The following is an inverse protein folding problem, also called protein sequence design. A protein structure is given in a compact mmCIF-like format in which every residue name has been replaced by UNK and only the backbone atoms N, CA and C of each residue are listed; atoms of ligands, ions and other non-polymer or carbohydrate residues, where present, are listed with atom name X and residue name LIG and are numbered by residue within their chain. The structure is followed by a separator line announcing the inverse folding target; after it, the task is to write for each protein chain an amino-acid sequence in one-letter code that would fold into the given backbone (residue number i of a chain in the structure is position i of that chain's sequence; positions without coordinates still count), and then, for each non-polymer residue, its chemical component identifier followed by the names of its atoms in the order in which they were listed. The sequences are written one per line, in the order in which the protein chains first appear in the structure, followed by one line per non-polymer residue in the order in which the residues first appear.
data_IF_720349645194
#
_entry.id   IF_720349645194
#
_cell.length_a   1.000
_cell.length_b   1.000
_cell.length_c   1.000
_cell.angle_alpha   90.00
_cell.angle_beta   90.00
_cell.angle_gamma   90.00
#
_symmetry.space_group_name_H-M   'P 1'
#
loop_
_entity.id
_entity.type
_entity.pdbx_description
1 polymer ?
#
# COMPACT_ATOMS: atom_id res chain seq x y z
N UNK A 1 36.03 -63.18 -5.74
CA UNK A 1 37.38 -62.96 -6.40
C UNK A 1 37.03 -61.37 -7.08
N UNK A 2 36.64 -60.71 -6.40
CA UNK A 2 38.16 -59.60 -6.27
C UNK A 2 38.50 -58.86 -7.28
N UNK A 3 38.85 -57.49 -7.24
CA UNK A 3 39.21 -56.65 -8.46
C UNK A 3 38.18 -55.19 -7.98
N UNK A 4 38.68 -54.83 -6.89
CA UNK A 4 38.67 -53.34 -6.84
C UNK A 4 39.20 -52.58 -7.19
N UNK A 5 39.08 -51.57 -7.98
CA UNK A 5 40.15 -50.48 -8.40
C UNK A 5 39.30 -49.11 -8.39
N UNK A 6 39.79 -48.39 -7.19
CA UNK A 6 39.60 -46.48 -7.11
C UNK A 6 40.75 -46.13 -7.70
N UNK A 7 40.40 -44.77 -8.18
CA UNK A 7 41.24 -44.13 -8.44
C UNK A 7 40.68 -42.49 -8.89
N UNK A 8 40.20 -41.35 -8.01
CA UNK A 8 40.27 -39.96 -7.90
C UNK A 8 40.51 -39.27 -8.90
N UNK A 9 40.04 -38.45 -9.02
CA UNK A 9 39.75 -37.04 -9.13
C UNK A 9 40.80 -36.61 -10.57
N UNK A 10 39.74 -36.20 -11.36
CA UNK A 10 40.22 -34.68 -12.55
C UNK A 10 39.41 -33.27 -12.70
N UNK A 11 39.32 -32.66 -12.17
CA UNK A 11 37.88 -31.52 -12.42
C UNK A 11 37.57 -31.13 -13.73
N UNK A 12 36.89 -31.40 -14.60
CA UNK A 12 36.39 -30.55 -15.66
C UNK A 12 35.20 -29.85 -15.65
N UNK A 13 34.53 -29.18 -14.63
CA UNK A 13 33.91 -28.19 -14.58
C UNK A 13 33.74 -27.27 -15.53
N UNK A 14 32.88 -27.91 -16.88
CA UNK A 14 33.05 -26.93 -17.94
C UNK A 14 31.87 -26.09 -17.85
N UNK A 15 32.32 -24.95 -18.07
CA UNK A 15 31.39 -23.66 -18.03
C UNK A 15 30.46 -24.19 -19.50
N UNK A 16 28.94 -24.33 -19.00
CA UNK A 16 28.49 -24.32 -20.08
C UNK A 16 28.20 -22.33 -20.80
N UNK A 17 28.86 -22.69 -21.81
CA UNK A 17 28.87 -20.77 -22.22
C UNK A 17 27.47 -21.10 -23.02
N UNK A 18 26.42 -20.11 -22.51
CA UNK A 18 25.27 -19.62 -23.01
C UNK A 18 25.16 -19.58 -24.51
N UNK A 19 25.05 -20.03 -25.37
CA UNK A 19 25.03 -19.07 -27.02
C UNK A 19 24.54 -17.68 -26.89
N UNK A 20 25.51 -17.17 -27.82
CA UNK A 20 25.15 -15.85 -28.01
C UNK A 20 23.77 -15.46 -28.74
N UNK A 21 23.32 -14.71 -27.50
CA UNK A 21 21.87 -14.41 -28.16
C UNK A 21 22.27 -13.23 -29.24
N UNK A 22 21.63 -12.83 -30.27
CA UNK A 22 21.42 -11.96 -31.90
C UNK A 22 20.89 -10.74 -31.44
N UNK A 23 21.53 -10.53 -30.21
CA UNK A 23 21.04 -8.74 -29.83
C UNK A 23 22.09 -8.06 -30.31
N UNK A 24 21.77 -7.10 -30.65
CA UNK A 24 23.35 -6.06 -31.08
C UNK A 24 23.99 -5.16 -29.93
N UNK A 25 25.07 -5.79 -30.39
CA UNK A 25 25.87 -5.41 -28.77
C UNK A 25 25.68 -4.13 -28.58
N UNK A 26 25.18 -3.87 -27.78
CA UNK A 26 25.28 -2.38 -27.22
C UNK A 26 26.44 -2.18 -26.93
N UNK A 27 27.38 -1.06 -27.56
CA UNK A 27 28.98 -0.78 -27.87
C UNK A 27 28.96 0.17 -26.79
N UNK A 28 27.57 0.80 -26.18
CA UNK A 28 28.06 2.03 -25.36
C UNK A 28 27.76 1.33 -23.79
N UNK A 29 28.66 0.53 -23.14
CA UNK A 29 28.65 0.20 -21.49
C UNK A 29 29.45 1.40 -20.85
N UNK A 30 28.12 1.83 -20.15
CA UNK A 30 28.86 2.48 -18.85
C UNK A 30 29.15 2.16 -17.52
N UNK A 31 30.08 2.41 -16.89
CA UNK A 31 30.13 1.67 -15.61
C UNK A 31 29.66 2.67 -14.72
N UNK A 32 29.28 2.53 -13.72
CA UNK A 32 28.86 3.24 -12.53
C UNK A 32 29.18 2.46 -10.99
N UNK A 33 29.67 3.98 -10.06
CA UNK A 33 29.87 3.37 -8.62
C UNK A 33 28.42 3.35 -8.16
N UNK A 34 27.39 2.04 -8.21
CA UNK A 34 26.19 2.03 -7.37
C UNK A 34 26.27 0.89 -6.47
N UNK A 35 25.82 0.73 -5.20
CA UNK A 35 26.00 -0.02 -4.50
C UNK A 35 24.60 -0.84 -4.49
N UNK A 36 25.06 -2.37 -5.17
CA UNK A 36 24.57 -3.13 -5.60
C UNK A 36 24.02 -4.94 -4.79
N UNK A 37 22.76 -5.01 -4.90
CA UNK A 37 22.41 -6.13 -4.05
C UNK A 37 23.36 -7.41 -4.69
N UNK A 38 23.44 -8.53 -4.02
CA UNK A 38 23.60 -9.98 -4.99
C UNK A 38 22.67 -10.49 -5.67
N UNK A 39 23.28 -11.15 -6.99
CA UNK A 39 22.01 -11.43 -8.10
C UNK A 39 22.97 -12.62 -7.93
N UNK A 40 21.64 -13.85 -7.94
CA UNK A 40 22.23 -15.09 -7.71
C UNK A 40 20.83 -15.48 -8.08
N UNK A 41 20.93 -17.22 -9.18
CA UNK A 41 19.71 -17.80 -9.46
C UNK A 41 19.40 -18.77 -7.97
N UNK A 42 20.45 -18.57 -7.13
CA UNK A 42 20.45 -19.76 -6.40
C UNK A 42 20.31 -19.22 -4.79
N UNK A 43 20.56 -17.81 -4.65
CA UNK A 43 20.52 -17.03 -3.24
C UNK A 43 19.49 -16.31 -3.47
N UNK A 44 18.93 -16.15 -2.23
CA UNK A 44 17.85 -14.94 -1.68
C UNK A 44 18.42 -13.95 -1.90
N UNK A 45 17.82 -12.57 -2.51
CA UNK A 45 18.70 -11.11 -1.92
C UNK A 45 18.63 -10.72 -0.54
N UNK A 46 17.20 -11.23 -0.01
CA UNK A 46 17.32 -10.64 1.33
C UNK A 46 17.99 -11.73 2.09
N UNK A 47 17.49 -12.90 2.43
CA UNK A 47 18.60 -13.46 3.96
C UNK A 47 20.18 -14.18 3.11
N UNK A 48 20.01 -13.93 1.47
CA UNK A 48 21.19 -14.69 1.06
C UNK A 48 21.21 -16.34 1.53
N UNK A 49 20.52 -16.31 2.09
CA UNK A 49 20.71 -18.35 2.04
C UNK A 49 20.14 -19.09 0.50
N UNK A 50 20.46 -20.32 0.38
CA UNK A 50 20.01 -20.97 -1.01
C UNK A 50 18.97 -21.43 -1.07
N UNK A 51 18.26 -21.41 -1.73
CA UNK A 51 16.89 -20.99 -2.06
C UNK A 51 16.38 -22.45 -2.79
N UNK A 52 15.59 -23.62 -2.53
CA UNK A 52 15.13 -24.34 -3.54
C UNK A 52 13.79 -24.24 -4.18
N UNK A 53 13.26 -22.93 -3.37
CA UNK A 53 11.65 -22.55 -4.32
C UNK A 53 12.01 -21.04 -4.21
N UNK A 54 12.13 -20.17 -5.44
CA UNK A 54 12.32 -18.79 -5.48
C UNK A 54 11.07 -18.29 -6.10
N UNK A 55 10.82 -17.32 -5.67
CA UNK A 55 9.96 -15.67 -6.09
C UNK A 55 11.13 -14.63 -6.96
N UNK A 56 10.55 -14.53 -8.09
CA UNK A 56 11.28 -13.25 -8.89
C UNK A 56 10.91 -11.90 -8.03
N UNK A 57 11.96 -10.84 -7.93
CA UNK A 57 11.48 -9.56 -7.35
C UNK A 57 10.86 -8.69 -8.28
N UNK A 58 9.67 -7.95 -7.72
CA UNK A 58 8.76 -7.16 -9.09
C UNK A 58 9.86 -5.97 -9.22
N UNK A 59 9.26 -5.95 -10.46
CA UNK A 59 10.33 -4.87 -11.26
C UNK A 59 9.97 -2.95 -10.43
N UNK A 60 8.78 -3.38 -9.50
CA UNK A 60 8.06 -2.08 -8.86
C UNK A 60 8.92 -2.13 -7.45
N UNK A 61 9.21 -3.23 -7.06
CA UNK A 61 9.89 -3.55 -5.71
C UNK A 61 11.43 -3.25 -6.05
N UNK A 62 12.35 -3.34 -7.23
CA UNK A 62 13.18 -3.06 -7.18
C UNK A 62 13.72 -1.53 -7.80
N UNK A 63 12.75 -1.01 -8.46
CA UNK A 63 12.88 0.60 -8.31
C UNK A 63 12.63 1.07 -6.99
N UNK A 64 11.61 0.55 -5.65
CA UNK A 64 11.27 1.42 -4.43
C UNK A 64 12.31 1.17 -4.18
N UNK A 65 12.98 -0.15 -3.70
CA UNK A 65 14.59 0.30 -2.42
C UNK A 65 15.34 0.65 -3.49
N UNK A 66 15.58 1.18 -4.96
CA UNK A 66 17.11 1.87 -5.22
C UNK A 66 16.59 3.49 -4.83
N UNK A 67 15.15 3.86 -5.13
CA UNK A 67 14.64 4.97 -4.48
C UNK A 67 15.31 5.10 -2.59
N UNK A 68 14.82 4.51 -2.15
CA UNK A 68 14.56 4.24 -0.47
C UNK A 68 16.03 4.05 0.22
N UNK A 69 16.66 3.32 -0.50
CA UNK A 69 17.79 2.58 -0.16
C UNK A 69 19.11 2.74 -0.14
N UNK A 70 19.03 3.00 -1.63
CA UNK A 70 20.29 3.39 -2.69
C UNK A 70 20.82 2.37 -2.85
N UNK A 71 19.73 1.17 -3.11
CA UNK A 71 20.51 -0.58 -3.32
C UNK A 71 20.20 -0.39 -4.86
N UNK A 72 20.73 -1.02 -5.65
CA UNK A 72 20.24 -1.37 -7.11
C UNK A 72 20.23 -3.06 -6.83
N UNK A 73 18.86 -3.31 -7.20
CA UNK A 73 18.48 -5.02 -7.68
C UNK A 73 18.50 -4.87 -9.16
N UNK A 74 19.48 -6.39 -9.51
CA UNK A 74 19.71 -6.55 -11.33
C UNK A 74 18.53 -7.35 -11.27
N UNK A 75 17.91 -7.01 -12.78
CA UNK A 75 17.04 -8.11 -13.42
C UNK A 75 17.02 -9.58 -13.05
N UNK A 76 16.17 -10.17 -12.83
CA UNK A 76 16.00 -11.56 -12.54
C UNK A 76 16.45 -12.06 -10.88
N UNK A 77 16.67 -11.27 -10.55
CA UNK A 77 16.69 -11.31 -9.16
C UNK A 77 15.81 -12.05 -7.99
N UNK A 78 16.46 -12.98 -7.36
CA UNK A 78 15.73 -13.87 -6.71
C UNK A 78 15.44 -13.60 -4.90
N UNK A 79 13.77 -14.08 -4.62
CA UNK A 79 13.79 -13.96 -3.07
C UNK A 79 12.89 -15.34 -3.21
N UNK A 80 13.28 -15.79 -1.67
CA UNK A 80 12.75 -16.55 -0.83
C UNK A 80 10.95 -16.20 -0.34
N UNK A 81 10.05 -17.02 -0.38
CA UNK A 81 8.50 -17.03 -0.41
C UNK A 81 8.05 -16.21 0.76
N UNK A 82 8.96 -16.70 1.99
CA UNK A 82 8.36 -15.88 3.07
C UNK A 82 9.05 -14.35 2.87
N UNK A 83 9.69 -13.59 2.26
CA UNK A 83 10.37 -12.47 2.06
C UNK A 83 9.50 -11.92 1.68
N UNK A 84 7.80 -12.40 0.74
CA UNK A 84 6.88 -11.69 -0.02
C UNK A 84 5.49 -12.25 0.03
N UNK A 85 5.16 -11.09 0.36
CA UNK A 85 3.50 -11.10 0.51
C UNK A 85 2.70 -10.75 -0.43
N UNK A 86 1.75 -10.99 -1.11
CA UNK A 86 1.28 -10.54 -2.52
C UNK A 86 1.69 -10.06 -3.27
N UNK A 87 2.52 -10.90 -3.72
CA UNK A 87 3.50 -10.98 -4.73
C UNK A 87 4.64 -9.61 -4.68
N UNK A 88 4.83 -8.75 -3.53
CA UNK A 88 5.66 -7.86 -2.57
C UNK A 88 6.55 -8.30 -1.83
N UNK A 89 7.65 -7.30 -1.21
CA UNK A 89 9.04 -7.73 -0.94
C UNK A 89 8.13 -7.13 0.31
N UNK A 90 8.58 -7.35 2.27
CA UNK A 90 7.84 -7.53 3.13
C UNK A 90 9.16 -6.32 3.59
N UNK A 91 8.47 -5.10 4.03
CA UNK A 91 8.80 -3.88 4.76
C UNK A 91 10.18 -4.12 5.45
N UNK A 92 9.89 -5.00 6.65
CA UNK A 92 11.28 -5.06 7.65
C UNK A 92 12.04 -6.18 7.16
N UNK A 93 12.07 -6.42 5.78
CA UNK A 93 12.90 -6.91 5.20
C UNK A 93 13.84 -6.74 4.13
N UNK A 94 13.35 -4.93 3.68
CA UNK A 94 14.21 -4.28 3.05
C UNK A 94 15.46 -4.03 3.20
N UNK A 95 15.30 -3.66 4.57
CA UNK A 95 16.63 -2.96 5.97
C UNK A 95 17.46 -4.25 6.07
N UNK A 96 17.48 -5.46 5.50
CA UNK A 96 18.21 -7.04 5.68
C UNK A 96 19.06 -6.58 4.00
N UNK A 97 18.42 -5.95 3.53
CA UNK A 97 19.11 -6.08 1.82
C UNK A 97 20.71 -5.33 2.18
N UNK A 98 21.72 -5.95 1.72
CA UNK A 98 23.23 -5.40 2.12
C UNK A 98 23.74 -5.24 0.37
N UNK A 99 24.27 -4.13 0.26
CA UNK A 99 25.23 -4.23 -0.88
C UNK A 99 26.42 -5.57 -1.16
N UNK A 100 26.74 -5.80 -2.24
CA UNK A 100 27.79 -6.69 -2.51
C UNK A 100 28.95 -5.59 -2.22
N UNK A 101 30.22 -6.22 -1.83
CA UNK A 101 31.61 -5.63 -1.79
C UNK A 101 31.96 -4.98 -2.92
N UNK A 102 31.59 -5.40 -4.15
CA UNK A 102 32.26 -5.14 -5.27
C UNK A 102 30.84 -3.89 -5.57
N UNK A 103 31.65 -2.36 -6.13
CA UNK A 103 30.26 -1.21 -6.24
C UNK A 103 30.14 -1.04 -7.37
N UNK A 104 30.95 -1.45 -8.46
CA UNK A 104 31.35 -0.85 -10.02
C UNK A 104 30.11 -2.00 -10.77
N UNK A 105 29.28 -1.36 -11.67
CA UNK A 105 28.72 -2.13 -12.40
C UNK A 105 27.96 -1.89 -13.78
N UNK A 106 28.04 -2.36 -14.40
CA UNK A 106 27.76 -1.83 -16.03
C UNK A 106 26.69 -1.82 -16.90
N UNK A 107 26.01 -0.83 -17.35
CA UNK A 107 24.86 -0.56 -17.49
C UNK A 107 24.84 -0.46 -19.07
N UNK A 108 24.21 -0.50 -20.26
CA UNK A 108 23.85 -0.59 -21.49
C UNK A 108 23.25 1.10 -21.33
N UNK A 109 23.52 2.05 -22.50
CA UNK A 109 22.57 3.38 -22.82
C UNK A 109 21.15 3.00 -22.85
N UNK A 110 20.73 1.77 -23.25
CA UNK A 110 19.29 2.17 -22.88
C UNK A 110 19.01 1.42 -21.68
N UNK A 111 19.63 0.60 -20.95
CA UNK A 111 19.48 0.59 -19.29
C UNK A 111 19.33 2.01 -18.75
N UNK A 112 20.38 2.64 -19.06
CA UNK A 112 20.36 4.18 -17.88
C UNK A 112 18.90 5.19 -19.00
N UNK A 113 18.87 4.92 -20.08
CA UNK A 113 17.64 5.73 -20.46
C UNK A 113 16.57 5.02 -20.20
N UNK A 114 16.18 3.69 -20.44
CA UNK A 114 14.99 3.18 -19.57
C UNK A 114 14.55 3.84 -18.18
N UNK A 115 15.39 3.60 -17.27
CA UNK A 115 16.12 3.83 -16.06
C UNK A 115 15.54 5.87 -15.58
N UNK A 116 16.47 6.58 -16.64
CA UNK A 116 15.81 7.98 -16.78
C UNK A 116 14.30 8.41 -16.90
N UNK A 117 14.15 7.49 -17.89
CA UNK A 117 12.55 7.38 -18.46
C UNK A 117 11.73 7.11 -17.11
N UNK A 118 11.66 6.11 -16.17
CA UNK A 118 10.94 5.73 -15.10
C UNK A 118 11.40 6.72 -13.87
N UNK A 119 12.35 7.67 -13.74
CA UNK A 119 12.50 8.67 -13.21
C UNK A 119 12.01 9.82 -13.46
N UNK A 120 11.93 9.92 -14.49
CA UNK A 120 10.98 11.14 -14.98
C UNK A 120 9.56 10.79 -15.04
N UNK A 121 8.84 9.95 -14.94
CA UNK A 121 7.92 9.74 -15.11
C UNK A 121 7.46 8.78 -13.37
N UNK A 122 8.12 8.64 -12.51
CA UNK A 122 8.09 8.79 -11.10
C UNK A 122 7.75 10.10 -10.53
N UNK A 123 8.74 11.18 -10.93
CA UNK A 123 8.58 12.54 -10.12
C UNK A 123 7.54 13.51 -10.50
N UNK A 124 7.10 13.48 -12.15
CA UNK A 124 6.05 13.88 -12.49
C UNK A 124 4.75 13.02 -12.02
N UNK A 125 4.79 11.61 -11.67
CA UNK A 125 3.42 11.78 -10.59
C UNK A 125 3.82 11.40 -9.23
N UNK A 126 4.83 12.19 -8.41
CA UNK A 126 4.72 12.29 -7.20
C UNK A 126 3.55 12.73 -6.76
N UNK A 127 2.31 12.12 -6.08
CA UNK A 127 1.58 12.32 -4.98
C UNK A 127 1.63 13.17 -4.14
N UNK A 128 2.09 13.91 -3.20
CA UNK A 128 2.67 14.20 -1.92
C UNK A 128 1.81 13.34 -0.81
N UNK A 129 0.55 13.29 -1.75
CA UNK A 129 -0.91 12.53 -1.12
C UNK A 129 -1.25 11.31 -1.64
N UNK A 130 -0.72 10.24 -1.22
CA UNK A 130 -0.48 8.72 -1.87
C UNK A 130 -1.01 7.60 -0.91
N UNK A 131 -2.02 7.10 -0.63
CA UNK A 131 -2.30 6.16 -0.33
C UNK A 131 -2.21 4.84 -0.66
N UNK A 132 -1.99 4.94 -2.07
CA UNK A 132 -1.54 4.18 -2.37
C UNK A 132 0.30 4.00 -3.41
N UNK A 133 0.89 2.77 -3.44
CA UNK A 133 0.69 1.42 -3.11
C UNK A 133 0.73 1.76 -1.45
N UNK A 134 0.30 0.47 -0.43
CA UNK A 134 -0.36 0.62 0.85
C UNK A 134 0.99 0.72 1.84
N UNK A 135 1.99 0.96 1.39
CA UNK A 135 3.38 1.34 2.07
C UNK A 135 3.84 2.74 1.62
N UNK A 136 3.59 4.05 0.62
CA UNK A 136 3.68 5.12 0.14
C UNK A 136 3.73 5.64 1.36
N UNK A 137 3.03 6.04 2.49
CA UNK A 137 2.69 6.99 3.55
C UNK A 137 2.67 5.98 5.02
N UNK A 138 3.16 7.12 5.75
CA UNK A 138 4.08 6.53 6.95
C UNK A 138 2.21 6.57 7.73
N UNK A 139 2.64 5.66 9.25
CA UNK A 139 1.66 5.95 10.07
C UNK A 139 0.91 7.30 11.13
N UNK A 140 1.89 7.94 11.02
CA UNK A 140 1.69 9.32 11.19
C UNK A 140 0.69 10.36 10.64
N UNK A 141 1.59 10.12 9.32
CA UNK A 141 0.53 10.79 7.73
C UNK A 141 -0.64 10.27 7.88
N UNK A 142 -0.94 8.82 7.80
CA UNK A 142 -1.92 8.65 7.80
C UNK A 142 -3.03 8.55 8.80
N UNK A 143 -2.46 8.96 9.89
CA UNK A 143 -3.11 9.21 10.94
C UNK A 143 -3.42 10.74 11.33
N UNK A 144 -2.50 11.80 10.68
CA UNK A 144 -3.23 13.14 10.57
C UNK A 144 -3.90 13.38 9.70
N UNK A 145 -3.85 12.82 8.92
CA UNK A 145 -4.39 12.85 7.58
C UNK A 145 -5.81 12.39 7.52
N UNK A 146 -5.74 11.44 8.24
CA UNK A 146 -7.43 10.62 7.83
C UNK A 146 -8.75 10.08 9.56
N UNK A 147 -7.30 11.01 10.63
CA UNK A 147 -7.93 10.46 12.16
C UNK A 147 -7.82 8.83 12.26
N UNK A 148 -7.74 7.84 11.57
CA UNK A 148 -7.25 6.54 12.09
C UNK A 148 -5.71 6.38 12.02
N UNK A 149 -5.52 5.23 12.28
CA UNK A 149 -4.08 4.22 12.53
C UNK A 149 -4.50 3.43 10.93
N UNK A 150 -3.30 3.10 10.41
CA UNK A 150 -3.29 2.82 8.95
C UNK A 150 -3.66 1.39 9.25
N UNK A 151 -3.82 0.67 9.93
CA UNK A 151 -4.28 -0.12 10.12
C UNK A 151 -5.91 -0.61 10.17
N UNK A 152 -6.60 0.40 11.05
CA UNK A 152 -8.16 0.74 10.68
C UNK A 152 -8.30 1.06 8.84
N UNK A 153 -7.39 2.12 8.36
CA UNK A 153 -7.94 2.71 7.35
C UNK A 153 -8.07 1.54 6.67
N UNK A 154 -7.17 0.12 6.79
CA UNK A 154 -6.78 -1.02 5.58
C UNK A 154 -8.07 -1.57 5.89
N UNK A 155 -8.23 -2.04 6.88
CA UNK A 155 -9.33 -2.91 7.35
C UNK A 155 -11.28 -2.21 6.64
N UNK A 156 -11.50 -1.50 6.65
CA UNK A 156 -12.12 -0.03 6.44
C UNK A 156 -11.95 -0.44 4.92
N UNK A 157 -10.87 -0.20 3.99
CA UNK A 157 -11.00 -0.40 2.98
C UNK A 157 -10.90 -1.73 1.92
N UNK A 158 -10.55 -2.96 3.21
CA UNK A 158 -11.30 -4.43 2.55
C UNK A 158 -12.73 -4.42 3.04
N UNK A 159 -13.17 -3.75 3.80
CA UNK A 159 -14.88 -3.49 4.26
C UNK A 159 -15.97 -3.18 3.29
N UNK A 160 -14.94 -2.11 2.17
CA UNK A 160 -15.33 -1.09 1.20
C UNK A 160 -15.55 -1.99 -0.27
N UNK A 161 -14.31 -3.15 -0.07
CA UNK A 161 -14.12 -3.35 -1.12
C UNK A 161 -14.91 -4.35 -2.19
N UNK A 162 -15.75 -4.44 -1.83
CA UNK A 162 -16.99 -4.98 -2.55
C UNK A 162 -18.21 -3.97 -3.22
N UNK A 163 -17.64 -3.31 -2.67
CA UNK A 163 -18.72 -1.82 -3.45
C UNK A 163 -18.38 -1.34 -4.53
N UNK A 164 -19.28 -1.42 -5.51
CA UNK A 164 -19.19 -0.49 -6.93
C UNK A 164 -18.17 0.12 -7.42
N UNK A 165 -17.48 0.79 -6.67
CA UNK A 165 -16.41 1.92 -6.74
C UNK A 165 -15.28 1.58 -7.49
N UNK A 166 -15.91 1.77 -8.97
CA UNK A 166 -14.32 1.10 -9.59
C UNK A 166 -13.54 2.42 -9.60
N UNK A 167 -12.22 1.48 -9.99
CA UNK A 167 -10.68 2.63 -9.90
C UNK A 167 -11.04 3.50 -11.31
N UNK A 168 -10.24 4.39 -11.61
CA UNK A 168 -10.30 5.21 -12.77
C UNK A 168 -8.59 5.35 -12.88
N UNK A 169 -8.62 5.83 -14.63
CA UNK A 169 -6.91 5.90 -14.75
C UNK A 169 -6.17 7.01 -13.86
N UNK A 170 -6.68 7.54 -13.28
CA UNK A 170 -6.18 8.83 -12.52
C UNK A 170 -6.47 8.64 -10.91
N UNK A 171 -6.97 7.65 -10.15
CA UNK A 171 -7.48 7.46 -9.00
C UNK A 171 -7.91 5.71 -8.57
N UNK A 172 -7.05 5.53 -7.30
CA UNK A 172 -7.36 4.50 -6.82
C UNK A 172 -8.40 4.33 -5.95
N UNK A 173 -9.04 3.39 -5.59
CA UNK A 173 -9.96 3.00 -4.57
C UNK A 173 -9.81 4.13 -3.26
N UNK A 174 -8.50 3.17 -2.62
CA UNK A 174 -7.80 3.72 -1.76
C UNK A 174 -7.30 4.53 -1.41
N UNK A 175 -6.90 5.77 -2.48
CA UNK A 175 -6.67 7.04 -2.75
C UNK A 175 -8.24 7.99 -1.98
N UNK A 176 -9.57 7.43 -2.97
CA UNK A 176 -11.04 7.41 -3.12
C UNK A 176 -11.53 7.87 -1.50
N UNK A 177 -10.94 6.60 -0.87
CA UNK A 177 -11.03 6.34 0.55
C UNK A 177 -10.18 7.01 1.37
N UNK A 178 -9.38 7.37 1.14
CA UNK A 178 -8.11 8.43 1.84
C UNK A 178 -8.47 9.76 1.88
N UNK A 179 -8.98 10.36 0.34
CA UNK A 179 -9.81 11.58 0.35
C UNK A 179 -10.88 11.83 0.80
N UNK A 180 -11.90 10.73 1.23
CA UNK A 180 -13.33 11.13 1.84
C UNK A 180 -12.70 11.07 3.49
N UNK A 181 -11.89 10.79 3.79
CA UNK A 181 -11.81 11.06 5.37
C UNK A 181 -10.69 11.96 5.51
N UNK A 182 -10.03 12.33 4.77
CA UNK A 182 -9.12 13.93 4.75
C UNK A 182 -9.87 15.39 4.34
N UNK A 183 -10.93 14.97 4.15
CA UNK A 183 -12.08 15.90 3.68
C UNK A 183 -12.51 16.48 5.47
N UNK A 184 -13.37 15.58 6.17
CA UNK A 184 -14.01 15.90 7.27
C UNK A 184 -12.73 16.36 8.44
N UNK A 185 -11.21 15.54 8.24
CA UNK A 185 -10.68 15.20 9.20
C UNK A 185 -9.92 16.96 9.17
N UNK A 186 -9.49 17.26 8.08
CA UNK A 186 -8.79 19.23 7.98
C UNK A 186 -10.05 20.14 7.46
N UNK A 187 -11.25 20.04 7.06
CA UNK A 187 -12.15 20.67 6.82
C UNK A 187 -11.74 21.50 5.85
N UNK A 188 -10.96 20.92 4.71
CA UNK A 188 -10.10 21.72 3.99
C UNK A 188 -11.51 21.75 2.54
N UNK A 189 -11.45 23.07 1.33
CA UNK A 189 -12.06 23.17 0.40
C UNK A 189 -11.78 21.85 -0.59
N UNK A 190 -12.46 21.61 -1.65
CA UNK A 190 -12.64 21.00 -2.72
C UNK A 190 -11.50 21.36 -3.43
N UNK A 191 -11.26 22.68 -3.50
CA UNK A 191 -10.33 23.37 -4.54
C UNK A 191 -8.75 22.82 -3.69
N UNK A 192 -8.80 22.99 -2.79
CA UNK A 192 -7.41 22.85 -1.83
C UNK A 192 -7.20 20.79 -2.69
N UNK A 193 -8.35 20.12 -2.20
CA UNK A 193 -8.14 18.99 -2.10
C UNK A 193 -8.01 18.33 -4.13
N UNK A 194 -8.59 19.38 -4.63
CA UNK A 194 -8.07 19.30 -5.70
C UNK A 194 -6.19 19.31 -6.30
N UNK A 195 -5.61 20.19 -5.75
CA UNK A 195 -4.49 20.67 -5.70
C UNK A 195 -3.91 19.32 -5.11
N UNK A 196 -3.96 19.09 -3.87
CA UNK A 196 -3.61 17.86 -2.78
C UNK A 196 -3.30 16.27 -4.02
N UNK A 197 -4.70 16.15 -4.24
CA UNK A 197 -5.07 15.04 -4.19
C UNK A 197 -4.56 14.75 -6.11
N UNK A 198 -3.95 15.89 -6.95
CA UNK A 198 -4.21 16.23 -8.19
C UNK A 198 -5.05 15.57 -9.15
N UNK A 199 -6.79 15.86 -8.73
CA UNK A 199 -7.99 15.52 -9.54
C UNK A 199 -7.71 16.97 -10.79
N UNK A 200 -8.67 16.47 -11.58
CA UNK A 200 -8.43 17.42 -12.59
C UNK A 200 -9.34 18.63 -12.66
N UNK A 201 -10.14 18.24 -11.91
CA UNK A 201 -11.04 19.34 -11.13
C UNK A 201 -11.90 18.87 -9.92
N UNK A 202 -12.66 19.97 -9.02
CA UNK A 202 -13.54 20.30 -7.77
C UNK A 202 -14.67 19.05 -7.69
N UNK A 203 -15.25 19.26 -9.44
CA UNK A 203 -16.22 18.36 -9.76
C UNK A 203 -16.01 17.47 -9.55
N UNK A 204 -14.86 16.76 -9.62
CA UNK A 204 -14.34 15.29 -10.08
C UNK A 204 -13.90 14.51 -7.98
N UNK A 205 -13.80 15.82 -7.77
CA UNK A 205 -13.58 15.40 -5.59
C UNK A 205 -15.16 15.21 -5.66
N UNK A 206 -15.89 16.19 -5.78
CA UNK A 206 -17.14 16.04 -4.95
C UNK A 206 -17.96 14.98 -5.68
N UNK A 207 -17.76 14.43 -6.71
CA UNK A 207 -18.47 13.04 -7.46
C UNK A 207 -17.69 11.55 -6.80
N UNK A 208 -16.23 11.95 -6.16
CA UNK A 208 -15.63 10.75 -5.48
C UNK A 208 -16.13 10.78 -3.92
N UNK A 209 -16.51 11.86 -3.50
CA UNK A 209 -16.48 11.93 -1.87
C UNK A 209 -17.61 11.15 -1.86
N UNK A 210 -18.90 11.58 -2.97
CA UNK A 210 -20.24 11.02 -2.92
C UNK A 210 -20.58 9.48 -3.12
N UNK A 211 -19.70 9.22 -3.67
CA UNK A 211 -19.35 7.67 -4.51
C UNK A 211 -19.22 7.23 -2.86
N UNK A 212 -17.85 7.36 -2.22
CA UNK A 212 -17.33 6.81 -1.12
C UNK A 212 -18.50 6.92 0.13
N UNK A 213 -19.50 8.26 0.26
CA UNK A 213 -19.91 8.36 0.61
C UNK A 213 -21.20 6.86 0.93
N UNK A 214 -21.93 6.47 -0.56
CA UNK A 214 -22.68 5.85 -0.68
C UNK A 214 -22.03 4.52 -0.11
N UNK A 215 -21.10 4.15 -0.34
CA UNK A 215 -20.18 2.87 -0.29
C UNK A 215 -20.30 2.72 1.43
N UNK A 216 -19.68 4.01 2.10
CA UNK A 216 -19.96 3.80 3.36
C UNK A 216 -21.32 3.26 3.73
N UNK A 217 -22.39 4.07 3.64
CA UNK A 217 -23.73 3.74 3.94
C UNK A 217 -24.76 2.66 3.67
N UNK A 218 -23.72 1.83 2.37
CA UNK A 218 -24.32 0.47 2.34
C UNK A 218 -23.48 -0.65 2.64
N UNK A 219 -22.23 -0.38 2.59
CA UNK A 219 -21.78 -1.79 2.72
C UNK A 219 -20.72 -1.33 4.88
N UNK A 220 -20.90 0.01 5.28
CA UNK A 220 -20.55 -0.05 6.63
C UNK A 220 -21.24 0.32 7.36
N UNK A 221 -22.31 1.13 7.06
CA UNK A 221 -22.97 2.17 7.79
C UNK A 221 -24.20 0.53 8.67
N UNK A 222 -24.58 0.09 8.03
CA UNK A 222 -25.66 -0.62 8.54
C UNK A 222 -25.71 -1.72 9.46
N UNK A 223 -23.51 -2.05 9.57
CA UNK A 223 -22.82 -3.47 10.00
C UNK A 223 -22.21 -2.67 11.07
N UNK A 224 -21.81 -1.29 10.89
CA UNK A 224 -20.94 -1.00 12.43
C UNK A 224 -21.28 0.31 13.02
N UNK A 225 -22.45 1.02 12.18
CA UNK A 225 -23.15 2.57 13.02
C UNK A 225 -24.56 2.83 13.02
N UNK A 226 -25.17 1.54 12.14
CA UNK A 226 -26.82 2.10 11.81
C UNK A 226 -27.14 1.66 13.17
N UNK A 227 -28.56 1.38 13.13
CA UNK A 227 -29.40 0.86 14.46
C UNK A 227 -29.80 -0.10 14.85
N UNK A 228 -29.93 -1.03 13.76
CA UNK A 228 -29.22 -2.51 13.37
C UNK A 228 -27.79 -3.78 13.93
N UNK A 229 -27.12 -2.55 13.98
CA UNK A 229 -25.38 -2.77 13.75
C UNK A 229 -25.27 -3.21 15.42
N UNK A 230 -26.05 -3.13 16.55
CA UNK A 230 -26.03 -3.61 17.78
C UNK A 230 -27.53 -4.01 18.69
N UNK A 231 -27.51 -4.52 19.11
CA UNK A 231 -28.69 -5.20 19.88
C UNK A 231 -29.12 -4.74 21.11
N UNK A 232 -30.23 -4.62 21.03
CA UNK A 232 -30.55 -3.98 22.97
C UNK A 232 -29.72 -4.23 23.92
N UNK A 233 -29.58 -5.31 24.39
CA UNK A 233 -28.89 -6.58 25.07
C UNK A 233 -27.56 -6.40 25.46
N UNK A 234 -27.10 -6.17 23.51
CA UNK A 234 -25.32 -6.06 23.91
C UNK A 234 -25.21 -4.74 24.62
N UNK A 235 -26.20 -3.35 24.16
CA UNK A 235 -26.07 -2.36 24.64
C UNK A 235 -25.81 -2.36 26.42
N UNK A 236 -26.68 -2.97 26.97
CA UNK A 236 -26.81 -3.22 28.35
C UNK A 236 -25.90 -3.59 28.98
N UNK A 237 -24.95 -4.55 28.31
CA UNK A 237 -23.94 -5.73 29.04
C UNK A 237 -22.77 -5.06 28.89
N UNK A 238 -22.72 -4.37 27.29
CA UNK A 238 -21.25 -3.68 27.23
C UNK A 238 -20.95 -1.96 26.78
N UNK A 239 -22.46 -1.45 27.48
CA UNK A 239 -22.04 -0.09 26.75
C UNK A 239 -22.97 1.05 27.63
N UNK A 240 -23.78 0.22 28.92
CA UNK A 240 -23.69 1.28 29.93
C UNK A 240 -23.30 1.09 31.43
N UNK A 241 -22.26 2.05 31.24
CA UNK A 241 -21.96 2.25 32.64
C UNK A 241 -22.28 2.33 34.29
N UNK A 242 -22.02 1.24 35.02
CA UNK A 242 -23.04 1.60 36.59
C UNK A 242 -22.96 2.67 37.15
N UNK A 243 -22.43 3.63 36.61
CA UNK A 243 -22.46 5.40 36.89
C UNK A 243 -23.45 5.72 36.62
N UNK A 244 -23.43 5.82 34.76
CA UNK A 244 -24.62 6.06 34.41
C UNK A 244 -25.70 5.61 34.64
N UNK A 245 -25.95 4.91 34.57
CA UNK A 245 -27.72 3.54 34.86
C UNK A 245 -27.67 4.02 36.71
N UNK A 246 -27.18 4.25 37.93
CA UNK A 246 -26.78 4.97 39.20
C UNK A 246 -27.61 6.29 39.14
N UNK A 247 -26.69 7.31 38.41
CA UNK A 247 -27.68 8.36 38.27
C UNK A 247 -28.82 8.68 37.34
N UNK A 248 -28.55 8.27 36.71
CA UNK A 248 -30.01 8.45 35.85
C UNK A 248 -31.73 7.32 35.51
N UNK A 249 -31.17 6.22 36.12
CA UNK A 249 -32.47 5.19 36.30
C UNK A 249 -32.31 4.02 37.61
N UNK A 250 -32.99 4.29 38.31
CA UNK A 250 -33.40 2.98 39.25
C UNK A 250 -34.07 1.70 38.34
N UNK A 251 -34.12 1.85 37.42
CA UNK A 251 -34.74 0.67 36.61
C UNK A 251 -33.73 -0.54 35.93
N UNK A 252 -33.84 -1.94 36.66
CA UNK A 252 -32.99 -2.79 35.94
C UNK A 252 -32.80 -3.21 34.12
N UNK A 253 -32.31 -3.35 33.52
CA UNK A 253 -32.63 -4.08 32.36
C UNK A 253 -32.93 -2.25 31.63
N UNK A 254 -32.10 -1.32 31.62
CA UNK A 254 -32.56 0.05 31.04
C UNK A 254 -31.29 0.77 30.35
N UNK A 255 -31.34 0.90 28.94
CA UNK A 255 -30.59 1.89 28.38
C UNK A 255 -30.57 3.32 28.58
N UNK A 256 -29.58 3.69 29.00
CA UNK A 256 -29.29 5.32 28.86
C UNK A 256 -28.94 5.61 27.65
N UNK A 257 -29.17 6.65 27.18
CA UNK A 257 -28.66 6.65 25.68
C UNK A 257 -28.62 8.24 25.65
N UNK A 258 -27.52 9.10 25.65
CA UNK A 258 -27.02 10.14 25.29
C UNK A 258 -26.80 10.81 23.79
N UNK A 259 -27.58 11.47 23.60
CA UNK A 259 -27.82 12.31 21.95
C UNK A 259 -27.46 13.91 22.14
N UNK A 260 -26.23 13.92 21.82
CA UNK A 260 -25.53 14.90 21.68
C UNK A 260 -25.95 15.58 20.63
N UNK A 261 -26.81 16.48 20.69
CA UNK A 261 -27.81 17.34 19.68
C UNK A 261 -26.61 18.51 18.53
N UNK A 262 -25.36 18.30 19.21
CA UNK A 262 -24.82 19.77 18.26
C UNK A 262 -24.72 19.88 16.64
N UNK A 263 -25.18 19.07 15.89
CA UNK A 263 -25.72 19.20 14.62
C UNK A 263 -27.08 19.14 14.31
N UNK A 264 -28.48 19.20 14.72
CA UNK A 264 -29.34 18.14 15.26
C UNK A 264 -30.15 19.96 14.26
N UNK A 265 -30.52 20.08 13.16
CA UNK A 265 -30.94 21.22 12.18
C UNK A 265 -32.82 21.39 12.85
N UNK A 266 -32.83 22.20 13.74
CA UNK A 266 -34.65 22.38 13.88
C UNK A 266 -35.22 23.10 13.16
N UNK A 267 -35.84 22.72 12.04
CA UNK A 267 -36.71 24.23 11.08
C UNK A 267 -37.43 24.26 12.13
N UNK A 268 -37.48 25.45 12.00
CA UNK A 268 -38.42 26.22 13.07
C UNK A 268 -39.57 26.70 12.28
N UNK A 269 -39.69 27.06 10.74
CA UNK A 269 -41.03 28.07 9.72
C UNK A 269 -40.74 26.71 8.95
N UNK A 270 -41.93 26.74 8.46
CA UNK A 270 -42.57 25.97 6.98
C UNK A 270 -42.90 27.42 6.74
N UNK A 271 -42.59 27.96 5.75
CA UNK A 271 -42.58 28.97 4.54
C UNK A 271 -43.67 28.77 3.44
N UNK A 272 -44.55 28.44 3.33
CA UNK A 272 -45.20 28.10 2.08
C UNK A 272 -45.04 29.23 1.23
N UNK A 273 -44.13 29.10 0.64
CA UNK A 273 -43.66 30.01 -0.76
C UNK A 273 -44.38 29.01 -2.02
N UNK A 274 -45.95 29.37 -2.16
CA UNK A 274 -46.31 29.12 -3.25
C UNK A 274 -45.41 29.02 -4.51
N UNK A 275 -45.60 28.07 -5.51
CA UNK A 275 -45.60 28.58 -7.03
C UNK A 275 -46.59 27.34 -7.58
#
# INVERSE_FOLDING_TARGET
MMGIDDKDDDGNNEYVTAAPSNDPIDTNVVTLPLNISVSSHHHCVVCRENVNSTCTVSDEDRDLLFMQSNIFIPKGSRCCPDHVVDGRLINDNLNKIRPRDIMQTSFSATDILTWLGKFRNHYNSIRYFDFDPPFSMSESDCYNLTGISKANFDHLVKLLADSNIKNSSNRSFRNAVGLFLTKPRLGISNKVLTTIFQFSNSQAVSRTLAAVRQAMLTHFVPHYLGFNHISRQEVIDNHSSPLATQLLTDKPNTVVLVIDGTYLYIQVRNVLTIL
#
